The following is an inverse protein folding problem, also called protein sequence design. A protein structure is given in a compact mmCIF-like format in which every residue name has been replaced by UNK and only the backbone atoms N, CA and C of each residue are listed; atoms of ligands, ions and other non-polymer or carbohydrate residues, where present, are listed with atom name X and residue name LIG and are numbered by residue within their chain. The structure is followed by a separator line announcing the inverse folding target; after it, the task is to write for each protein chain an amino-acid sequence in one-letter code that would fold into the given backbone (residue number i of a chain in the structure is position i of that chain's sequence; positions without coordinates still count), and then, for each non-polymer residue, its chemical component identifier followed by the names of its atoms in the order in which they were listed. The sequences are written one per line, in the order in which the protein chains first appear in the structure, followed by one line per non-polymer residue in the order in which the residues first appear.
data_IF_483081612972
#
_entry.id   IF_483081612972
#
_cell.length_a   1.000
_cell.length_b   1.000
_cell.length_c   1.000
_cell.angle_alpha   90.00
_cell.angle_beta   90.00
_cell.angle_gamma   90.00
#
_symmetry.space_group_name_H-M   'P 1'
#
loop_
_entity.id
_entity.type
_entity.pdbx_description
1 polymer ?
#
# COMPACT_ATOMS: atom_id res chain seq x y z
N UNK A 1 -2.54 -17.78 -2.02
CA UNK A 1 -1.98 -16.47 -2.45
C UNK A 1 -1.48 -15.22 -1.39
N UNK A 2 -2.73 -14.30 -1.34
CA UNK A 2 -3.08 -13.51 -0.31
C UNK A 2 -2.44 -13.73 1.48
N UNK A 3 -2.92 -15.00 1.78
CA UNK A 3 -2.43 -15.15 2.87
C UNK A 3 -1.29 -15.74 2.82
N UNK A 4 -0.20 -16.89 1.85
CA UNK A 4 1.06 -16.60 2.09
C UNK A 4 1.74 -15.43 2.04
N UNK A 5 1.31 -14.73 1.36
CA UNK A 5 2.27 -13.53 1.29
C UNK A 5 2.27 -12.77 2.74
N UNK A 6 0.85 -12.89 3.37
CA UNK A 6 0.89 -11.93 4.63
C UNK A 6 1.66 -12.74 5.55
N UNK A 7 2.03 -13.86 5.77
CA UNK A 7 2.95 -14.81 6.51
C UNK A 7 4.28 -14.67 6.03
N UNK A 8 4.98 -14.92 4.89
CA UNK A 8 5.98 -14.39 4.37
C UNK A 8 6.68 -12.86 4.71
N UNK A 9 5.32 -11.49 4.88
CA UNK A 9 5.62 -10.81 5.60
C UNK A 9 5.66 -10.69 6.97
N UNK A 10 5.18 -11.49 7.63
CA UNK A 10 5.32 -11.39 9.10
C UNK A 10 6.10 -12.01 9.25
N UNK A 11 6.74 -12.95 8.76
CA UNK A 11 8.36 -13.93 9.24
C UNK A 11 9.46 -12.88 8.53
N UNK A 12 9.60 -12.66 7.45
CA UNK A 12 10.51 -10.94 7.31
C UNK A 12 10.69 -10.32 8.53
N UNK A 13 9.06 -9.78 8.88
CA UNK A 13 9.37 -9.04 9.85
C UNK A 13 10.19 -9.19 11.06
N UNK A 14 9.83 -10.39 12.08
CA UNK A 14 10.47 -10.57 12.75
C UNK A 14 12.17 -10.83 12.79
N UNK A 15 11.97 -11.32 11.30
CA UNK A 15 13.79 -11.27 11.10
C UNK A 15 14.07 -10.09 11.20
N UNK A 16 13.58 -9.28 10.95
CA UNK A 16 14.20 -7.64 10.61
C UNK A 16 14.34 -7.16 12.28
N UNK A 17 13.26 -7.25 12.87
CA UNK A 17 13.48 -6.86 14.25
C UNK A 17 14.17 -7.52 15.20
N UNK A 18 14.54 -8.99 14.81
CA UNK A 18 15.62 -9.41 15.60
C UNK A 18 16.97 -8.66 15.23
N UNK A 19 17.26 -8.92 13.55
CA UNK A 19 18.25 -8.67 13.28
C UNK A 19 18.81 -6.99 13.68
N UNK A 20 17.65 -6.10 13.73
CA UNK A 20 17.81 -4.67 14.05
C UNK A 20 17.34 -3.74 14.69
N UNK A 21 16.98 -4.32 16.03
CA UNK A 21 16.09 -3.52 17.27
C UNK A 21 15.75 -2.29 17.35
N UNK A 22 16.53 -1.56 16.80
CA UNK A 22 16.31 -0.08 16.34
C UNK A 22 14.79 0.15 15.51
N UNK A 23 14.62 -0.53 14.40
CA UNK A 23 13.34 -0.72 13.97
C UNK A 23 12.17 -1.33 14.56
N UNK A 24 12.14 -2.14 15.50
CA UNK A 24 11.12 -2.78 15.97
C UNK A 24 10.07 -1.88 16.12
N UNK A 25 9.90 -1.05 16.87
CA UNK A 25 8.85 -0.15 16.67
C UNK A 25 8.13 0.39 15.15
N UNK A 26 8.94 0.97 14.79
CA UNK A 26 8.29 1.07 13.03
C UNK A 26 7.46 -0.16 12.52
N UNK A 27 8.32 -1.78 12.39
CA UNK A 27 7.86 -2.62 12.19
C UNK A 27 6.51 -3.24 12.52
N UNK A 28 6.88 -2.87 14.32
CA UNK A 28 5.84 -3.27 15.09
C UNK A 28 4.31 -2.66 14.54
N UNK A 29 4.57 -1.38 14.18
CA UNK A 29 3.50 -0.37 13.81
C UNK A 29 2.81 -0.65 12.42
N UNK A 30 3.64 -1.12 11.88
CA UNK A 30 3.66 -1.14 10.08
C UNK A 30 3.05 -2.47 10.14
N UNK A 31 3.25 -3.29 10.35
CA UNK A 31 3.07 -4.97 10.07
C UNK A 31 2.49 -5.89 11.26
N UNK A 32 3.24 -5.77 12.41
CA UNK A 32 3.51 -6.96 13.33
C UNK A 32 1.89 -6.85 14.20
N UNK A 33 1.81 -5.19 14.59
CA UNK A 33 0.34 -5.15 15.46
C UNK A 33 -1.07 -5.21 14.10
N UNK A 34 -1.32 -5.39 13.04
CA UNK A 34 -1.97 -5.48 11.97
C UNK A 34 -2.47 -7.09 12.14
N UNK A 35 -3.24 -7.36 12.27
CA UNK A 35 -4.04 -8.74 11.91
C UNK A 35 -4.02 -9.59 10.03
N UNK A 36 -3.90 -8.38 9.35
CA UNK A 36 -4.21 -8.95 8.02
C UNK A 36 -3.17 -7.81 7.09
N UNK A 37 -3.03 -8.30 5.79
CA UNK A 37 -2.52 -7.19 4.65
C UNK A 37 -3.20 -5.99 4.50
N UNK A 38 -4.48 -6.23 4.67
CA UNK A 38 -5.76 -5.12 4.34
C UNK A 38 -4.90 -3.51 4.98
N UNK A 39 -5.21 -4.64 7.01
CA UNK A 39 -5.03 -3.45 7.69
C UNK A 39 -3.80 -2.39 7.93
N UNK A 40 -2.89 -3.51 7.42
CA UNK A 40 -1.18 -3.01 7.26
C UNK A 40 -1.25 -1.94 5.60
N UNK A 41 -1.43 -2.26 5.37
CA UNK A 41 -1.26 -1.31 3.95
C UNK A 41 -2.02 -0.62 4.21
N UNK A 42 -3.48 -0.05 4.39
CA UNK A 42 -4.20 0.77 4.77
C UNK A 42 -3.39 1.86 5.67
N UNK A 43 -3.25 1.00 6.90
CA UNK A 43 -2.25 2.19 8.02
C UNK A 43 -1.03 3.17 7.13
N UNK A 44 -0.03 2.16 6.21
CA UNK A 44 1.09 2.30 5.74
C UNK A 44 1.11 3.32 5.05
N UNK A 45 0.05 3.31 4.25
CA UNK A 45 0.01 4.42 2.51
C UNK A 45 -1.38 5.24 3.33
N UNK A 46 -1.98 5.38 3.93
CA UNK A 46 -3.03 6.60 4.92
C UNK A 46 -1.80 7.42 5.40
N UNK A 47 -0.42 7.14 6.45
CA UNK A 47 0.22 7.85 7.09
C UNK A 47 1.21 8.21 5.90
N UNK A 48 1.57 7.93 4.99
CA UNK A 48 2.66 8.79 4.00
C UNK A 48 1.45 9.39 3.09
N UNK A 49 -0.14 9.35 2.84
CA UNK A 49 -1.12 10.31 2.20
C UNK A 49 -1.12 11.47 3.08
N UNK A 50 -1.41 11.55 4.38
CA UNK A 50 -2.05 12.72 5.50
C UNK A 50 -1.15 13.09 5.53
N UNK A 51 -1.70 14.52 5.71
CA UNK A 51 -1.18 16.10 6.18
C UNK A 51 -1.68 16.77 7.29
N UNK A 52 -1.73 17.88 7.36
CA UNK A 52 -1.99 18.76 8.91
C UNK A 52 -3.29 18.79 8.55
N UNK A 53 -3.95 18.73 7.46
CA UNK A 53 -5.54 18.88 7.42
C UNK A 53 -6.53 17.09 7.17
N UNK A 54 -5.72 16.41 5.84
CA UNK A 54 -6.08 15.67 5.67
C UNK A 54 -5.70 14.21 6.58
N UNK A 55 -6.40 13.58 7.70
CA UNK A 55 -5.65 12.70 8.87
C UNK A 55 -5.59 11.37 7.91
N UNK A 56 -4.77 10.51 8.54
CA UNK A 56 -4.48 9.15 8.20
C UNK A 56 -5.83 8.51 8.41
N UNK A 57 -6.20 8.72 9.77
CA UNK A 57 -7.26 7.94 10.00
C UNK A 57 -8.74 7.90 9.47
N UNK A 58 -9.03 9.55 8.82
CA UNK A 58 -9.97 8.72 7.49
C UNK A 58 -9.25 8.28 6.09
N UNK A 59 -7.88 8.30 6.01
CA UNK A 59 -7.90 7.88 4.40
C UNK A 59 -7.73 6.25 4.86
N UNK A 60 -7.58 5.96 6.09
CA UNK A 60 -7.71 4.39 6.63
C UNK A 60 -8.64 4.10 6.88
N UNK A 61 -9.96 4.69 6.53
CA UNK A 61 -11.67 4.29 6.53
C UNK A 61 -12.04 4.77 5.18
N UNK A 62 -11.08 4.83 4.22
CA UNK A 62 -11.74 4.63 2.92
C UNK A 62 -11.05 3.70 2.08
N UNK A 63 -9.74 3.64 2.63
CA UNK A 63 -9.47 2.09 2.83
C UNK A 63 -10.05 0.92 2.82
N UNK A 64 -10.04 0.97 3.70
CA UNK A 64 -10.93 -0.41 4.88
C UNK A 64 -12.74 -0.35 3.80
N UNK A 65 -12.68 0.73 3.57
CA UNK A 65 -14.49 0.66 2.76
C UNK A 65 -14.31 0.00 1.12
N UNK A 66 -12.56 0.22 1.12
CA UNK A 66 -13.35 -0.02 -0.88
C UNK A 66 -12.67 -1.82 -0.86
N UNK A 67 -11.77 -1.85 0.17
CA UNK A 67 -11.30 -3.24 0.56
C UNK A 67 -12.64 -4.37 0.60
N UNK A 68 -13.78 -3.72 1.22
CA UNK A 68 -15.35 -4.28 1.38
C UNK A 68 -15.96 -4.24 0.29
N UNK A 69 -15.73 -3.33 -0.89
CA UNK A 69 -16.30 -2.84 -1.54
C UNK A 69 -16.22 -3.07 -3.01
N UNK A 70 -14.78 -3.52 -2.79
CA UNK A 70 -14.25 -3.26 -4.05
C UNK A 70 -13.21 -5.15 -3.87
N UNK A 71 -14.48 -5.95 -4.18
CA UNK A 71 -13.77 -7.72 -3.82
C UNK A 71 -12.06 -7.90 -3.99
N UNK A 72 -11.92 -7.53 -5.59
CA UNK A 72 -11.07 -8.03 -5.99
C UNK A 72 -9.48 -6.92 -5.35
N UNK A 73 -9.62 -5.78 -4.46
CA UNK A 73 -8.71 -5.07 -4.57
C UNK A 73 -7.22 -5.37 -3.58
N UNK A 74 -7.80 -6.23 -3.06
CA UNK A 74 -6.85 -7.16 -1.71
C UNK A 74 -5.88 -8.09 -2.71
N UNK A 75 -6.54 -8.66 -3.43
CA UNK A 75 -5.69 -10.05 -3.79
C UNK A 75 -4.77 -9.03 -5.31
N UNK A 76 -5.13 -7.97 -5.68
CA UNK A 76 -4.09 -7.38 -6.61
C UNK A 76 -3.41 -6.55 -5.99
N UNK A 77 -3.67 -6.05 -4.77
CA UNK A 77 -2.06 -5.89 -4.05
C UNK A 77 -1.22 -7.06 -3.99
N UNK A 78 -1.71 -8.05 -3.17
CA UNK A 78 -1.24 -9.10 -2.98
C UNK A 78 -0.21 -9.68 -4.34
N UNK A 79 -0.41 -9.47 -5.92
CA UNK A 79 0.11 -9.22 -6.60
C UNK A 79 1.20 -8.78 -7.10
N UNK A 80 0.44 -7.46 -6.91
CA UNK A 80 1.43 -6.37 -7.03
C UNK A 80 2.88 -6.66 -6.55
N UNK A 81 2.55 -6.76 -4.78
CA UNK A 81 4.22 -7.00 -4.01
C UNK A 81 4.95 -8.13 -4.81
N UNK A 82 4.33 -9.29 -5.20
CA UNK A 82 5.19 -10.34 -5.69
C UNK A 82 5.88 -10.08 -6.98
N UNK A 83 4.97 -9.29 -7.97
CA UNK A 83 5.21 -8.57 -9.43
C UNK A 83 6.43 -7.17 -8.84
N UNK A 84 6.17 -6.83 -8.19
CA UNK A 84 7.50 -5.54 -7.83
C UNK A 84 8.75 -6.22 -7.51
N UNK A 85 8.23 -7.23 -6.42
CA UNK A 85 9.59 -8.18 -5.83
C UNK A 85 10.38 -9.19 -7.61
N UNK A 86 9.36 -9.71 -8.08
CA UNK A 86 10.04 -10.41 -9.09
C UNK A 86 11.25 -9.58 -9.66
N UNK A 87 10.59 -8.17 -10.04
CA UNK A 87 10.68 -7.30 -10.95
C UNK A 87 11.70 -5.91 -10.63
N UNK A 88 11.69 -5.96 -9.39
CA UNK A 88 12.52 -4.28 -9.45
C UNK A 88 13.45 -5.21 -8.60
N UNK A 89 14.80 -5.09 -8.87
CA UNK A 89 16.67 -5.07 -8.69
C UNK A 89 16.81 -4.65 -6.73
N UNK A 90 15.64 -3.68 -6.68
CA UNK A 90 15.84 -2.46 -5.59
C UNK A 90 14.95 -3.69 -4.16
N UNK A 91 13.98 -4.25 -4.78
CA UNK A 91 12.82 -4.96 -3.63
C UNK A 91 13.41 -6.51 -3.81
N UNK A 92 14.12 -5.98 -2.60
CA UNK A 92 15.47 -7.98 -2.12
C UNK A 92 14.24 -8.86 -1.27
N UNK A 93 12.75 -8.02 -0.43
CA UNK A 93 11.76 -8.98 0.07
C UNK A 93 10.79 -8.61 0.17
N UNK A 94 9.43 -8.86 0.49
CA UNK A 94 8.12 -8.79 0.16
C UNK A 94 8.10 -7.69 1.19
N UNK A 95 8.71 -6.91 2.11
CA UNK A 95 8.64 -6.16 3.68
C UNK A 95 9.40 -5.20 2.90
N UNK A 96 10.61 -5.22 2.00
CA UNK A 96 11.16 -3.60 1.39
C UNK A 96 9.96 -3.15 0.35
N UNK A 97 9.14 -4.37 -0.25
CA UNK A 97 8.15 -3.36 -1.27
C UNK A 97 7.01 -2.64 -0.47
N UNK A 98 6.74 -3.43 0.46
CA UNK A 98 5.04 -2.86 1.72
C UNK A 98 5.84 -1.70 2.41
N UNK A 99 7.09 -1.72 2.72
CA UNK A 99 7.31 -0.62 3.80
C UNK A 99 7.94 0.36 3.29
N UNK A 100 8.79 0.75 1.69
CA UNK A 100 10.31 1.12 1.34
C UNK A 100 9.59 1.72 -0.46
N UNK A 101 9.05 0.93 -1.16
CA UNK A 101 8.77 1.45 -2.43
C UNK A 101 7.73 2.27 -2.96
N UNK A 102 8.11 3.93 -3.16
CA UNK A 102 7.11 4.68 -2.97
C UNK A 102 6.24 4.01 -4.90
N UNK A 103 6.81 3.98 -5.61
CA UNK A 103 5.71 3.04 -6.32
C UNK A 103 5.15 2.02 -6.03
N UNK A 104 5.28 1.13 -5.46
CA UNK A 104 4.48 0.42 -4.88
C UNK A 104 3.06 1.71 -3.99
N UNK A 105 3.46 1.78 -3.06
CA UNK A 105 2.34 2.74 -2.62
C UNK A 105 1.73 3.83 -3.55
N UNK A 106 2.20 4.42 -4.36
CA UNK A 106 1.89 5.39 -5.12
C UNK A 106 0.80 4.51 -6.33
N UNK A 107 0.87 3.12 -6.48
CA UNK A 107 0.10 2.45 -7.14
C UNK A 107 -1.45 2.01 -6.44
N UNK A 108 -1.09 1.69 -4.82
CA UNK A 108 -2.20 1.48 -3.65
C UNK A 108 -2.95 2.64 -3.86
N UNK A 109 -2.15 3.57 -3.83
CA UNK A 109 -3.64 5.01 -3.55
C UNK A 109 -3.83 5.34 -4.92
N UNK A 110 -3.60 5.07 -6.15
CA UNK A 110 -4.78 5.16 -7.62
C UNK A 110 -5.79 3.86 -7.64
N UNK A 111 -5.42 2.49 -6.96
CA UNK A 111 -6.31 2.07 -6.72
C UNK A 111 -7.76 2.50 -6.15
N UNK A 112 -7.08 2.90 -4.59
CA UNK A 112 -7.95 3.39 -3.96
C UNK A 112 -8.92 4.98 -5.06
N UNK A 113 -8.28 5.50 -5.36
CA UNK A 113 -8.83 6.52 -5.84
C UNK A 113 -9.77 5.92 -6.66
N UNK A 114 -9.71 5.09 -7.91
CA UNK A 114 -10.47 4.52 -9.24
C UNK A 114 -11.21 4.01 -8.54
N UNK A 115 -11.48 3.21 -7.08
CA UNK A 115 -12.53 2.50 -6.62
C UNK A 115 -13.68 3.58 -6.42
N UNK A 116 -13.15 4.84 -5.40
CA UNK A 116 -13.92 5.87 -5.44
C UNK A 116 -14.68 6.57 -6.13
N UNK A 117 -13.88 6.82 -7.11
CA UNK A 117 -14.23 6.97 -8.77
C UNK A 117 -15.62 6.09 -9.23
N UNK A 118 -15.48 5.09 -9.55
CA UNK A 118 -16.74 4.19 -9.84
C UNK A 118 -17.70 4.05 -8.97
N UNK A 119 -17.52 4.38 -7.75
CA UNK A 119 -18.79 4.28 -6.78
C UNK A 119 -19.23 5.90 -6.72
N UNK A 120 -18.98 6.67 -7.53
CA UNK A 120 -19.29 8.55 -7.63
C UNK A 120 -19.29 9.24 -7.08
N UNK A 121 -17.76 8.87 -5.85
CA UNK A 121 -17.30 9.81 -4.85
C UNK A 121 -16.36 10.56 -5.39
N UNK A 122 -16.21 11.74 -5.99
CA UNK A 122 -15.38 12.02 -6.95
C UNK A 122 -14.63 13.01 -6.31
N UNK A 123 -14.94 13.74 -5.28
CA UNK A 123 -14.42 14.94 -4.45
C UNK A 123 -13.05 13.46 -3.72
N UNK A 124 -13.65 12.70 -3.40
CA UNK A 124 -12.42 11.91 -2.63
C UNK A 124 -11.55 11.10 -3.27
N UNK A 125 -12.01 10.70 -4.42
CA UNK A 125 -10.63 10.56 -5.41
C UNK A 125 -10.15 11.43 -5.80
N UNK A 126 -10.92 12.74 -6.13
CA UNK A 126 -9.95 13.97 -6.60
C UNK A 126 -8.90 13.88 -5.15
N UNK A 127 -9.58 14.00 -4.19
CA UNK A 127 -8.37 14.23 -2.22
C UNK A 127 -7.50 13.51 -2.89
N UNK A 128 -7.56 11.98 -3.09
CA UNK A 128 -6.62 10.70 -2.61
C UNK A 128 -5.36 10.88 -4.55
N UNK A 129 -5.97 11.49 -5.36
CA UNK A 129 -4.93 11.91 -6.75
C UNK A 129 -4.39 12.88 -6.67
N UNK A 130 -4.95 13.95 -5.32
CA UNK A 130 -4.23 15.36 -5.62
C UNK A 130 -3.08 14.71 -4.46
N UNK A 131 -3.47 13.90 -3.59
CA UNK A 131 -2.42 14.01 -2.53
C UNK A 131 -1.16 12.91 -2.55
N UNK A 132 -1.83 12.23 -3.93
CA UNK A 132 -1.03 10.80 -4.61
C UNK A 132 0.18 11.84 -5.05
N UNK A 133 -0.08 12.66 -6.10
CA UNK A 133 0.97 13.56 -6.76
C UNK A 133 1.66 14.61 -6.18
N UNK A 134 0.94 15.04 -4.87
CA UNK A 134 1.92 15.47 -4.31
C UNK A 134 2.91 14.84 -3.68
N UNK A 135 2.84 13.16 -2.67
CA UNK A 135 3.47 12.28 -1.98
C UNK A 135 4.77 11.71 -2.71
N UNK A 136 4.00 11.32 -4.42
CA UNK A 136 4.80 10.38 -5.49
C UNK A 136 5.04 10.99 -6.30
N UNK A 137 4.37 12.07 -6.59
CA UNK A 137 4.92 12.98 -8.11
C UNK A 137 5.90 12.61 -9.14
N UNK A 138 6.72 12.10 -8.43
CA UNK A 138 8.64 11.75 -9.55
C UNK A 138 7.76 10.07 -10.32
N UNK A 139 6.73 8.80 -9.91
CA UNK A 139 6.29 8.16 -9.46
C UNK A 139 5.42 7.70 -10.67
N UNK A 140 4.18 8.57 -10.50
CA UNK A 140 2.59 8.07 -11.47
C UNK A 140 2.77 7.63 -12.55
N UNK A 141 3.52 8.53 -13.30
CA UNK A 141 3.39 8.27 -14.86
C UNK A 141 4.16 6.66 -15.24
N UNK A 142 5.50 6.64 -14.88
CA UNK A 142 6.50 5.41 -15.24
C UNK A 142 5.92 4.18 -14.34
N UNK A 143 5.10 4.12 -13.14
CA UNK A 143 4.86 3.13 -12.66
C UNK A 143 3.54 2.16 -13.93
N UNK A 144 2.19 3.03 -14.05
CA UNK A 144 1.50 2.25 -15.30
C UNK A 144 1.99 1.58 -15.78
N UNK A 145 2.97 2.31 -17.16
CA UNK A 145 3.35 1.63 -18.22
C UNK A 145 4.92 0.67 -17.67
N UNK A 146 5.04 0.67 -16.75
CA UNK A 146 6.01 -0.31 -16.26
C UNK A 146 5.86 -1.32 -15.78
N UNK A 147 4.62 -1.35 -14.83
CA UNK A 147 4.18 -2.78 -14.05
C UNK A 147 3.05 -3.34 -14.54
N UNK A 148 2.53 -3.01 -15.96
CA UNK A 148 1.59 -2.80 -16.45
C UNK A 148 0.14 -3.56 -15.90
N UNK A 149 -0.01 -3.18 -14.99
CA UNK A 149 -1.34 -3.32 -14.43
C UNK A 149 -2.37 -3.21 -14.90
N UNK A 150 -3.28 -4.06 -14.49
CA UNK A 150 -4.94 -4.35 -15.31
C UNK A 150 -5.87 -3.28 -15.11
N UNK A 151 -6.54 -2.35 -15.18
CA UNK A 151 -7.10 -1.41 -14.52
C UNK A 151 -8.26 -2.22 -14.23
N UNK A 152 -7.99 -1.71 -12.71
CA UNK A 152 -9.40 -2.32 -11.12
C UNK A 152 -11.05 -2.59 -12.16
#
# INVERSE_FOLDING_TARGET
MRHEIWQQLRSEANEVVTREPLLASHVYSCILNHECLGSALSFIVANKLADAVVSAFTIRELFDQAFVKCDRMLTHVAHDIKAVKDRDPAAETYLTVILNLKGFHAIQAHRLANCLWQQNRKELARLIQSRTSEVFATFSLKIVSRYSLSPV
#
